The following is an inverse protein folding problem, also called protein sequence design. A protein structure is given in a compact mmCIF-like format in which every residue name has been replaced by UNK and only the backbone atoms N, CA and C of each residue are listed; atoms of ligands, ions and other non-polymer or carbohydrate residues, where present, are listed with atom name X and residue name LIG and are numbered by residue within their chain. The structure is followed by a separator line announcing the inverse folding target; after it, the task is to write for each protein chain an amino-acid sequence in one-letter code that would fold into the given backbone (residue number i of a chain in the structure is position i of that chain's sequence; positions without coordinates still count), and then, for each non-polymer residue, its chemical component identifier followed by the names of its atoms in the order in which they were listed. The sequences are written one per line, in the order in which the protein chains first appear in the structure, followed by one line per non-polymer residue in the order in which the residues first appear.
data_IF_872549720970
#
_entry.id   IF_872549720970
#
_cell.length_a   1.000
_cell.length_b   1.000
_cell.length_c   1.000
_cell.angle_alpha   90.00
_cell.angle_beta   90.00
_cell.angle_gamma   90.00
#
_symmetry.space_group_name_H-M   'P 1'
#
loop_
_entity.id
_entity.type
_entity.pdbx_description
1 polymer ?
#
# COMPACT_ATOMS: atom_id res chain seq x y z
N UNK A 1 -21.29 14.70 7.64
CA UNK A 1 -20.51 14.09 6.53
C UNK A 1 -19.75 13.27 6.25
N UNK A 2 -20.37 12.08 5.89
CA UNK A 2 -19.61 10.38 5.66
C UNK A 2 -18.76 11.21 4.81
N UNK A 3 -17.00 10.65 4.92
CA UNK A 3 -16.00 10.93 4.27
C UNK A 3 -16.54 9.81 2.80
N UNK A 4 -15.89 9.96 1.85
CA UNK A 4 -15.81 9.01 0.47
C UNK A 4 -15.77 7.54 0.81
N UNK A 5 -15.75 7.33 2.06
CA UNK A 5 -15.25 5.71 1.95
C UNK A 5 -16.89 5.58 3.30
N UNK A 6 -17.54 5.79 3.60
CA UNK A 6 -19.21 5.60 4.35
C UNK A 6 -18.60 5.68 5.65
N UNK A 7 -17.41 5.96 6.01
CA UNK A 7 -16.40 6.17 6.89
C UNK A 7 -17.01 7.41 8.08
N UNK A 8 -17.44 7.94 8.86
CA UNK A 8 -16.71 9.39 9.46
C UNK A 8 -15.61 10.18 9.11
N UNK A 9 -15.08 11.15 9.64
CA UNK A 9 -13.52 11.44 9.95
C UNK A 9 -13.47 9.99 9.98
N UNK A 10 -12.30 9.45 9.83
CA UNK A 10 -11.33 7.95 10.01
C UNK A 10 -10.18 8.69 9.91
N UNK A 11 -9.24 8.25 11.45
CA UNK A 11 -7.86 8.24 11.19
C UNK A 11 -7.25 7.10 11.77
N UNK A 12 -5.97 6.76 11.03
CA UNK A 12 -5.15 6.13 11.66
C UNK A 12 -3.76 6.56 11.41
N UNK A 13 -2.91 5.81 12.70
CA UNK A 13 -1.23 6.06 12.71
C UNK A 13 -1.06 4.35 12.63
N UNK A 14 -0.19 3.95 11.18
CA UNK A 14 0.30 2.26 10.65
C UNK A 14 1.82 2.87 10.59
N UNK A 15 2.85 1.61 11.47
CA UNK A 15 4.06 1.17 11.22
C UNK A 15 4.29 0.11 11.07
N UNK A 16 4.92 -0.29 10.02
CA UNK A 16 5.41 -1.33 9.99
C UNK A 16 4.00 -2.20 8.44
N UNK A 17 3.47 -3.50 9.16
CA UNK A 17 2.58 -4.37 9.17
C UNK A 17 1.26 -4.10 10.19
N UNK A 18 1.45 -3.07 11.06
CA UNK A 18 0.94 -2.64 12.17
C UNK A 18 0.24 -1.54 12.70
N UNK A 19 -1.22 -1.46 12.68
CA UNK A 19 -1.68 -0.39 13.39
C UNK A 19 -1.56 0.40 14.59
N UNK A 20 -1.17 1.21 14.83
CA UNK A 20 -0.44 1.54 15.84
C UNK A 20 -1.78 2.14 16.84
N UNK A 21 -2.67 2.77 16.27
CA UNK A 21 -4.07 3.00 16.60
C UNK A 21 -5.13 3.48 15.24
N UNK A 22 -6.40 3.00 15.06
CA UNK A 22 -7.33 3.46 14.07
C UNK A 22 -8.46 4.01 14.84
N UNK A 23 -9.49 4.89 14.22
CA UNK A 23 -10.40 5.45 14.65
C UNK A 23 -11.15 5.68 13.78
N UNK A 24 -12.51 5.01 12.97
CA UNK A 24 -12.62 3.87 13.81
C UNK A 24 -11.89 2.73 13.71
N UNK A 25 -11.91 2.01 14.52
CA UNK A 25 -10.81 0.67 14.62
C UNK A 25 -10.94 -0.22 13.28
N UNK A 26 -11.82 -0.57 12.46
CA UNK A 26 -11.79 -1.07 11.58
C UNK A 26 -11.56 -0.21 10.34
N UNK A 27 -11.29 1.05 10.20
CA UNK A 27 -11.41 1.88 9.31
C UNK A 27 -10.39 1.64 8.11
N UNK A 28 -8.76 0.69 8.06
CA UNK A 28 -7.84 0.64 7.84
C UNK A 28 -8.63 -0.72 7.10
N UNK A 29 -8.89 -1.89 7.77
CA UNK A 29 -9.03 -3.02 7.29
C UNK A 29 -10.15 -2.60 6.09
N UNK A 30 -11.84 -1.89 6.47
CA UNK A 30 -12.50 -1.88 4.98
C UNK A 30 -11.41 -1.07 4.06
N UNK A 31 -10.38 -0.66 3.96
CA UNK A 31 -9.83 0.35 2.69
C UNK A 31 -9.28 -0.56 1.86
N UNK A 32 -8.21 -1.11 2.76
CA UNK A 32 -7.05 -2.44 2.01
C UNK A 32 -7.42 -3.40 2.88
N UNK A 33 -7.08 -4.23 2.14
CA UNK A 33 -6.98 -6.39 2.40
C UNK A 33 -5.91 -6.41 2.79
N UNK A 34 -4.67 -5.73 2.71
CA UNK A 34 -3.47 -5.77 3.29
C UNK A 34 -2.53 -4.48 3.39
N UNK A 35 -1.48 -4.82 4.36
CA UNK A 35 -0.62 -3.45 4.48
C UNK A 35 0.51 -3.05 3.05
N UNK A 36 0.97 -4.56 3.17
CA UNK A 36 2.06 -4.86 1.32
C UNK A 36 1.03 -3.88 0.42
N UNK A 37 -0.23 -3.93 0.08
CA UNK A 37 -0.88 -3.29 -0.78
C UNK A 37 -1.35 -1.81 -0.57
N UNK A 38 -1.38 -1.45 1.00
CA UNK A 38 -1.56 -0.22 1.11
C UNK A 38 0.04 0.14 0.88
N UNK A 39 1.02 -0.42 1.36
CA UNK A 39 2.28 0.91 1.40
C UNK A 39 2.48 1.18 -0.38
N UNK A 40 2.14 -0.06 -0.71
CA UNK A 40 2.16 -0.03 -2.40
C UNK A 40 1.80 1.07 -3.07
N UNK A 41 0.55 1.17 -2.46
CA UNK A 41 -0.35 2.60 -3.55
C UNK A 41 0.58 3.56 -3.22
N UNK A 42 1.44 3.69 -2.13
CA UNK A 42 2.29 5.11 -1.80
C UNK A 42 3.26 5.00 -2.38
N UNK A 43 3.94 3.26 -3.60
CA UNK A 43 5.29 3.38 -3.86
C UNK A 43 6.09 2.92 -3.48
N UNK A 44 5.97 2.73 -2.17
CA UNK A 44 6.50 1.44 -0.94
C UNK A 44 6.31 0.16 -1.14
N UNK A 45 7.33 -0.46 -1.37
CA UNK A 45 7.77 -1.97 -0.87
C UNK A 45 8.19 -2.21 -0.19
N UNK A 46 7.93 -2.48 0.94
CA UNK A 46 8.18 -3.05 2.41
C UNK A 46 9.17 -4.29 2.36
N UNK A 47 10.17 -4.16 3.40
CA UNK A 47 11.39 -5.58 3.73
C UNK A 47 10.24 -6.64 3.91
N UNK A 48 10.61 -7.57 3.46
CA UNK A 48 9.77 -9.27 4.10
C UNK A 48 10.17 -8.93 5.42
N UNK A 49 9.06 -9.77 6.28
CA UNK A 49 9.13 -10.35 8.03
C UNK A 49 10.89 -11.54 7.69
N UNK A 50 11.49 -11.29 8.62
CA UNK A 50 12.08 -12.28 8.95
C UNK A 50 11.80 -13.77 9.13
N UNK A 51 13.10 -14.62 7.74
CA UNK A 51 12.62 -15.94 7.76
C UNK A 51 11.57 -16.15 6.31
N UNK A 52 11.20 -14.64 5.70
CA UNK A 52 10.53 -15.37 4.34
C UNK A 52 12.04 -15.36 3.19
N UNK A 53 11.32 -16.49 2.37
CA UNK A 53 12.32 -16.25 1.22
C UNK A 53 12.05 -15.15 0.24
N UNK A 54 13.48 -14.46 -0.47
CA UNK A 54 13.20 -13.57 -1.11
C UNK A 54 13.61 -14.50 -2.89
N UNK A 55 12.93 -14.04 -3.44
CA UNK A 55 13.64 -13.51 -4.97
C UNK A 55 13.27 -12.80 -6.10
N UNK A 56 14.32 -12.50 -6.75
CA UNK A 56 14.97 -11.45 -7.67
C UNK A 56 14.62 -12.09 -9.29
N UNK A 57 14.39 -10.71 -9.90
CA UNK A 57 14.62 -10.49 -11.37
C UNK A 57 14.77 -9.27 -11.63
N UNK A 58 16.00 -9.11 -12.60
CA UNK A 58 16.54 -7.92 -13.14
C UNK A 58 16.30 -7.91 -14.43
N UNK A 59 16.27 -7.31 -15.47
CA UNK A 59 15.78 -7.80 -17.11
C UNK A 59 15.78 -6.11 -17.74
N UNK A 60 16.26 -5.55 -18.22
CA UNK A 60 16.48 -3.95 -18.70
C UNK A 60 16.12 -2.87 -17.95
N UNK A 61 14.79 -2.80 -17.83
CA UNK A 61 13.69 -1.66 -17.35
C UNK A 61 13.47 -1.94 -15.87
N UNK A 62 12.74 -3.18 -15.91
CA UNK A 62 12.17 -3.99 -15.05
C UNK A 62 12.87 -4.61 -13.58
N UNK A 63 12.32 -4.34 -13.14
CA UNK A 63 12.99 -5.11 -11.09
C UNK A 63 11.61 -5.63 -11.25
N UNK A 64 11.94 -7.20 -10.59
CA UNK A 64 10.36 -7.71 -9.89
C UNK A 64 11.02 -8.68 -8.88
N UNK A 65 10.39 -8.65 -7.68
CA UNK A 65 11.07 -9.38 -6.32
C UNK A 65 9.34 -10.11 -5.85
N UNK A 66 9.92 -11.08 -5.20
CA UNK A 66 8.60 -12.39 -4.92
C UNK A 66 9.10 -12.44 -3.28
N UNK A 67 8.12 -12.51 -2.37
CA UNK A 67 8.75 -12.75 -1.26
C UNK A 67 7.43 -13.71 -1.12
N UNK A 68 8.70 -14.74 -0.38
CA UNK A 68 7.90 -16.32 -0.56
C UNK A 68 7.65 -16.62 1.14
N UNK A 69 6.05 -16.29 2.04
CA UNK A 69 6.10 -17.00 3.57
C UNK A 69 5.48 -18.32 2.89
N UNK A 70 5.21 -19.07 4.52
CA UNK A 70 4.64 -20.32 3.98
C UNK A 70 2.71 -20.36 3.58
N UNK A 71 2.22 -19.43 3.25
CA UNK A 71 0.58 -19.22 2.54
C UNK A 71 0.62 -18.62 2.05
N UNK A 72 1.26 -17.33 1.85
CA UNK A 72 1.82 -15.93 1.51
C UNK A 72 2.22 -15.45 0.86
N UNK A 73 2.10 -14.78 -0.40
CA UNK A 73 2.98 -14.67 -1.64
C UNK A 73 2.99 -12.64 -1.93
N UNK A 74 3.73 -12.55 -1.83
CA UNK A 74 3.68 -10.94 -2.36
C UNK A 74 4.87 -10.96 -3.42
N UNK A 75 4.34 -10.57 -4.50
CA UNK A 75 5.22 -9.58 -5.67
C UNK A 75 5.18 -8.47 -5.85
N UNK A 76 6.10 -7.79 -6.51
CA UNK A 76 6.25 -6.88 -6.51
C UNK A 76 7.24 -6.47 -8.16
N UNK A 77 6.62 -5.33 -8.94
CA UNK A 77 7.20 -5.25 -9.94
C UNK A 77 7.42 -3.91 -10.26
N UNK A 78 8.77 -2.93 -10.47
CA UNK A 78 8.95 -1.98 -10.90
C UNK A 78 9.37 -2.05 -12.37
N UNK A 79 8.91 -0.96 -12.92
CA UNK A 79 9.03 -0.69 -14.24
C UNK A 79 10.03 0.77 -14.38
N UNK A 80 10.87 0.63 -14.98
CA UNK A 80 11.81 2.11 -15.36
C UNK A 80 10.71 2.66 -16.77
N UNK A 81 10.85 3.86 -16.91
CA UNK A 81 10.44 5.17 -17.60
C UNK A 81 10.24 6.55 -16.73
N UNK A 82 9.05 6.81 -18.25
CA UNK A 82 8.51 8.38 -17.65
C UNK A 82 7.28 8.23 -18.43
N UNK A 83 5.73 7.79 -17.31
CA UNK A 83 6.35 7.41 -15.70
C UNK A 83 7.05 5.91 -15.14
N UNK A 84 7.50 5.90 -14.62
CA UNK A 84 7.92 4.87 -13.81
C UNK A 84 6.57 3.91 -13.02
N UNK A 85 6.40 3.00 -13.45
CA UNK A 85 5.29 2.14 -12.29
C UNK A 85 6.32 1.35 -11.18
N UNK A 86 5.74 0.94 -10.26
CA UNK A 86 5.58 -0.23 -9.02
C UNK A 86 4.43 -0.75 -8.90
N UNK A 87 3.97 -2.22 -9.36
CA UNK A 87 3.06 -3.26 -9.14
C UNK A 87 2.82 -3.90 -8.16
N UNK A 88 1.92 -3.70 -7.39
CA UNK A 88 2.19 -5.41 -5.69
C UNK A 88 0.99 -5.94 -5.84
N UNK A 89 1.32 -7.52 -6.11
CA UNK A 89 0.40 -7.98 -5.90
C UNK A 89 0.58 -8.90 -4.79
N UNK A 90 -0.73 -8.97 -3.81
CA UNK A 90 -0.75 -9.82 -3.26
C UNK A 90 -1.81 -11.20 -3.22
N UNK A 91 -0.52 -12.17 -2.83
CA UNK A 91 -1.75 -13.69 -2.81
C UNK A 91 -1.70 -14.13 -1.28
N UNK A 92 -3.13 -14.97 -1.24
CA UNK A 92 -3.65 -15.72 0.06
C UNK A 92 -3.80 -16.77 -0.13
N UNK A 93 -3.23 -18.24 0.32
CA UNK A 93 -3.28 -19.39 -0.38
C UNK A 93 -3.75 -19.50 -1.83
N UNK A 94 -2.70 -19.12 -2.17
CA UNK A 94 -2.59 -18.67 -3.89
C UNK A 94 -3.57 -18.07 -4.68
N UNK A 95 -4.83 -17.85 -4.08
CA UNK A 95 -5.85 -16.38 -4.70
C UNK A 95 -5.11 -15.29 -4.14
N UNK A 96 -5.63 -14.51 -5.54
CA UNK A 96 -5.19 -12.65 -5.54
C UNK A 96 -6.02 -12.54 -4.52
N UNK A 97 -5.40 -11.53 -3.57
CA UNK A 97 -6.33 -10.83 -2.55
C UNK A 97 -6.55 -9.58 -2.73
N UNK A 98 -5.40 -8.59 -3.78
CA UNK A 98 -5.70 -7.67 -4.09
C UNK A 98 -4.25 -7.37 -4.97
N UNK A 99 -4.24 -5.76 -5.56
CA UNK A 99 -3.88 -5.22 -6.92
C UNK A 99 -3.17 -3.96 -6.41
N UNK A 100 -2.21 -3.14 -6.38
CA UNK A 100 -1.78 -2.20 -6.29
C UNK A 100 -0.76 -1.35 -7.15
N UNK A 101 -1.08 -0.70 -7.48
CA UNK A 101 -0.30 0.04 -8.97
C UNK A 101 0.06 1.20 -8.69
N UNK A 102 0.98 2.05 -8.64
CA UNK A 102 1.64 3.20 -8.44
C UNK A 102 2.62 3.71 -9.82
N UNK A 103 2.04 4.95 -10.24
CA UNK A 103 3.21 6.06 -11.02
C UNK A 103 4.04 6.81 -10.39
N UNK A 104 5.10 6.94 -10.60
CA UNK A 104 5.78 8.39 -10.62
C UNK A 104 5.78 9.26 -11.61
N UNK A 105 6.66 10.35 -11.25
CA UNK A 105 7.04 11.27 -11.95
C UNK A 105 8.53 11.06 -12.10
N UNK A 106 8.88 12.42 -12.94
CA UNK A 106 10.73 11.62 -12.89
C UNK A 106 11.28 11.92 -11.74
N UNK A 107 10.98 12.44 -10.97
CA UNK A 107 11.67 12.62 -9.29
C UNK A 107 11.61 11.42 -8.23
N UNK A 108 10.76 10.67 -9.35
CA UNK A 108 10.58 9.38 -8.64
C UNK A 108 9.38 9.35 -7.33
N UNK A 109 8.65 10.54 -7.34
CA UNK A 109 6.93 10.91 -6.37
C UNK A 109 5.83 10.42 -7.06
N UNK A 110 5.42 9.81 -5.82
CA UNK A 110 3.90 9.10 -6.77
C UNK A 110 3.01 10.21 -7.15
N UNK A 111 2.83 9.66 -8.29
CA UNK A 111 1.32 10.74 -9.21
C UNK A 111 -0.40 10.24 -8.95
N UNK A 112 -0.18 8.84 -9.09
CA UNK A 112 -1.32 8.20 -8.87
C UNK A 112 -1.60 7.05 -8.63
N UNK A 113 -2.28 6.36 -7.72
CA UNK A 113 -2.16 4.73 -7.52
C UNK A 113 -3.44 4.31 -7.60
N UNK A 114 -3.18 2.86 -7.70
CA UNK A 114 -5.08 2.12 -7.67
C UNK A 114 -4.95 0.86 -7.16
N UNK A 115 -5.53 0.61 -6.04
CA UNK A 115 -5.79 -0.74 -5.57
C UNK A 115 -7.04 -1.23 -6.26
N UNK A 116 -6.87 -2.97 -6.51
CA UNK A 116 -8.06 -3.71 -7.23
C UNK A 116 -8.21 -4.71 -6.18
N UNK A 117 -9.49 -4.96 -5.37
CA UNK A 117 -9.60 -5.87 -4.72
C UNK A 117 -10.41 -6.87 -5.64
N UNK A 118 -9.96 -8.18 -6.30
CA UNK A 118 -10.82 -9.11 -7.08
C UNK A 118 -11.51 -9.67 -6.16
N UNK A 119 -11.62 -10.50 -4.87
CA UNK A 119 -12.80 -10.90 -4.06
C UNK A 119 -13.64 -10.04 -3.82
N UNK A 120 -13.28 -9.22 -3.65
CA UNK A 120 -14.83 -8.29 -3.58
C UNK A 120 -14.86 -7.32 -4.74
N UNK A 121 -15.36 -7.04 -5.79
CA UNK A 121 -15.25 -5.77 -6.93
C UNK A 121 -15.05 -4.41 -6.24
N UNK A 122 -14.41 -4.31 -5.95
CA UNK A 122 -14.00 -2.79 -4.93
C UNK A 122 -12.17 -2.27 -6.18
N UNK A 123 -12.71 -1.11 -6.04
CA UNK A 123 -11.44 -0.17 -6.53
C UNK A 123 -11.38 0.57 -5.98
N UNK A 124 -9.98 1.31 -5.46
CA UNK A 124 -9.59 2.50 -4.50
C UNK A 124 -8.64 3.07 -5.99
N UNK A 125 -9.10 4.80 -6.26
CA UNK A 125 -7.83 5.59 -6.73
C UNK A 125 -7.80 6.89 -6.38
N UNK A 126 -6.18 6.86 -5.84
CA UNK A 126 -5.53 7.75 -5.38
C UNK A 126 -4.95 9.04 -6.48
N UNK A 127 -4.56 10.00 -6.08
CA UNK A 127 -3.83 10.98 -7.15
C UNK A 127 -3.58 11.80 -6.11
N UNK A 128 -1.95 12.08 -5.89
CA UNK A 128 -1.42 12.50 -5.22
C UNK A 128 -1.30 14.13 -5.72
N UNK A 129 -1.29 15.03 -4.69
CA UNK A 129 -1.45 16.27 -5.25
C UNK A 129 -0.12 16.94 -4.60
N UNK A 130 0.36 16.71 -3.71
CA UNK A 130 1.74 16.63 -2.89
C UNK A 130 2.22 15.45 -2.46
N UNK A 131 3.64 15.62 -2.24
CA UNK A 131 4.39 14.38 -1.39
C UNK A 131 5.38 15.23 -0.89
N UNK A 132 5.46 16.36 -0.97
CA UNK A 132 6.50 17.35 0.29
C UNK A 132 6.40 16.69 1.83
N UNK A 133 7.31 16.48 2.28
CA UNK A 133 7.23 16.33 3.83
C UNK A 133 6.42 17.43 4.86
N UNK A 134 5.84 16.93 5.20
CA UNK A 134 4.90 18.09 6.50
C UNK A 134 5.34 18.18 7.71
N UNK A 135 5.35 18.98 8.36
CA UNK A 135 5.66 18.78 10.40
C UNK A 135 3.87 18.77 10.57
N UNK A 136 4.05 17.32 11.01
CA UNK A 136 2.34 17.52 11.74
C UNK A 136 2.53 17.31 13.64
N UNK A 137 2.00 18.33 13.82
CA UNK A 137 2.30 18.75 15.57
C UNK A 137 1.89 17.46 16.25
N UNK A 138 2.91 17.21 16.97
CA UNK A 138 2.80 15.80 17.78
C UNK A 138 1.22 15.36 18.20
N UNK A 139 0.39 16.16 18.56
CA UNK A 139 -0.67 15.67 18.71
C UNK A 139 -1.84 15.85 18.18
N UNK A 140 -1.60 15.76 16.82
CA UNK A 140 -2.24 14.61 15.76
C UNK A 140 -1.99 13.02 15.84
N UNK A 141 -0.83 12.76 16.56
CA UNK A 141 -0.76 11.29 16.11
C UNK A 141 -1.13 10.49 17.66
N UNK A 142 -1.26 11.74 18.60
CA UNK A 142 -2.23 11.28 19.73
C UNK A 142 -3.28 10.52 19.62
N UNK A 143 -3.87 9.31 19.79
CA UNK A 143 -4.94 8.93 19.41
C UNK A 143 -6.08 9.64 20.48
N UNK A 144 -7.30 10.39 19.79
CA UNK A 144 -8.80 11.38 20.14
C UNK A 144 -8.63 10.45 21.44
N UNK A 145 -8.76 10.20 22.87
CA UNK A 145 -9.35 8.89 23.55
C UNK A 145 -10.87 9.96 23.41
N UNK A 146 -12.04 8.63 23.79
CA UNK A 146 -13.55 8.89 23.87
C UNK A 146 -13.32 9.80 24.89
#
# INVERSE_FOLDING_TARGET
MAGPFGSGAASAAVVGEQPLWTEPPDAIAKLVPDFPLMWAMFGIARLPQNGVGLRGLSEGRITAWQYLGPSDTVEYVRTGGSPATLVAEVRRAGQVIGRAETTFDSAGAPLTARLTVPSVPARLDLTFSSTTPADFAPDIWVSRKP
#
